data_IF_712826172165
#
_entry.id   IF_712826172165
#
_cell.length_a   1.000
_cell.length_b   1.000
_cell.length_c   1.000
_cell.angle_alpha   90.00
_cell.angle_beta   90.00
_cell.angle_gamma   90.00
#
_symmetry.space_group_name_H-M   'P 1'
#
loop_
_entity.id
_entity.type
_entity.pdbx_description
1 polymer ?
#
# COMPACT_ATOMS: atom_id res chain seq x y z
N UNK A 1 10.87 -28.23 16.10
CA UNK A 1 10.62 -26.97 15.33
C UNK A 1 9.97 -26.99 14.66
N UNK A 2 8.98 -26.52 14.38
CA UNK A 2 7.38 -26.13 13.65
C UNK A 2 7.99 -25.99 12.64
N UNK A 3 7.65 -26.37 11.35
CA UNK A 3 7.93 -25.69 9.81
C UNK A 3 6.35 -25.15 10.41
N UNK A 4 6.71 -23.47 10.39
CA UNK A 4 5.84 -22.78 10.05
C UNK A 4 5.77 -22.88 8.10
N UNK A 5 4.28 -23.12 7.80
CA UNK A 5 3.78 -22.93 6.55
C UNK A 5 3.44 -21.29 6.02
N UNK A 6 4.91 -21.79 5.29
CA UNK A 6 5.44 -20.04 4.62
C UNK A 6 4.51 -20.09 3.43
N UNK A 7 3.42 -18.78 3.70
CA UNK A 7 2.36 -18.44 2.83
C UNK A 7 3.30 -17.57 1.88
N UNK A 8 2.58 -17.67 0.19
CA UNK A 8 3.53 -16.92 -0.57
C UNK A 8 3.15 -15.57 -0.72
N UNK A 9 4.23 -14.69 -0.69
CA UNK A 9 3.62 -13.40 -1.08
C UNK A 9 2.90 -12.58 -1.89
N UNK A 10 1.97 -12.07 -2.06
CA UNK A 10 1.15 -11.41 -3.67
C UNK A 10 2.35 -10.59 -3.98
N UNK A 11 2.67 -10.64 -5.47
CA UNK A 11 3.64 -9.44 -5.91
C UNK A 11 2.71 -9.14 -7.60
N UNK A 12 2.96 -7.33 -7.14
CA UNK A 12 2.70 -6.96 -8.62
C UNK A 12 3.53 -6.10 -9.11
N UNK A 13 3.46 -5.85 -10.17
CA UNK A 13 4.29 -4.99 -11.09
C UNK A 13 3.52 -4.04 -12.04
N UNK A 14 3.47 -2.75 -11.99
CA UNK A 14 2.79 -2.17 -12.80
C UNK A 14 3.86 -1.20 -13.54
N UNK A 15 3.81 -0.68 -14.91
CA UNK A 15 4.50 0.41 -15.67
C UNK A 15 3.26 2.11 -15.49
N UNK A 16 4.54 3.20 -15.57
CA UNK A 16 3.48 4.08 -15.26
C UNK A 16 4.37 5.19 -16.20
N UNK A 17 4.19 6.22 -16.71
CA UNK A 17 4.55 7.03 -17.95
C UNK A 17 5.12 8.15 -17.49
N UNK A 18 5.65 7.95 -16.33
CA UNK A 18 6.61 9.01 -15.88
C UNK A 18 7.96 9.07 -15.18
N UNK A 19 8.59 10.07 -14.91
CA UNK A 19 10.23 9.49 -13.96
C UNK A 19 9.42 9.23 -12.26
N UNK A 20 10.84 8.64 -11.63
CA UNK A 20 10.67 7.70 -10.50
C UNK A 20 10.23 9.01 -9.82
N UNK A 21 10.89 10.13 -9.76
CA UNK A 21 10.35 11.59 -9.14
C UNK A 21 8.70 11.40 -8.59
N UNK A 22 8.35 11.73 -9.95
CA UNK A 22 6.75 11.98 -9.99
C UNK A 22 5.93 10.61 -9.61
N UNK A 23 6.30 9.50 -9.94
CA UNK A 23 5.49 8.04 -9.40
C UNK A 23 5.12 8.21 -7.69
N UNK A 24 6.28 8.86 -7.19
CA UNK A 24 6.68 8.53 -5.97
C UNK A 24 5.84 9.44 -5.30
N UNK A 25 6.08 10.61 -5.97
CA UNK A 25 4.87 11.83 -5.09
C UNK A 25 3.99 11.61 -5.16
N UNK A 26 3.26 10.99 -6.63
CA UNK A 26 1.83 10.85 -6.77
C UNK A 26 1.57 9.75 -5.88
N UNK A 27 2.02 8.63 -5.99
CA UNK A 27 1.98 7.53 -4.78
C UNK A 27 1.99 7.71 -3.34
N UNK A 28 2.02 9.15 -2.63
CA UNK A 28 2.14 9.36 -1.65
C UNK A 28 1.65 10.34 -1.13
N UNK A 29 2.24 11.93 -1.79
CA UNK A 29 1.61 13.31 -1.63
C UNK A 29 0.45 13.08 -2.21
N UNK A 30 0.07 12.75 -3.00
CA UNK A 30 -0.92 12.89 -4.31
C UNK A 30 -1.90 11.51 -4.31
N UNK A 31 -2.00 10.59 -2.97
CA UNK A 31 -2.61 9.53 -2.49
C UNK A 31 -4.21 9.55 -3.18
N UNK A 32 -4.69 10.70 -2.29
CA UNK A 32 -5.96 10.96 -3.01
C UNK A 32 -6.64 11.37 -4.53
N UNK A 33 -5.82 11.53 -5.29
CA UNK A 33 -6.46 11.47 -6.22
C UNK A 33 -6.33 10.40 -7.71
N UNK A 34 -5.88 9.29 -6.80
CA UNK A 34 -5.41 7.73 -7.40
C UNK A 34 -6.17 6.59 -6.43
N UNK A 35 -6.13 6.77 -5.29
CA UNK A 35 -6.72 5.51 -4.50
C UNK A 35 -8.53 5.52 -4.70
N UNK A 36 -8.89 4.29 -4.87
CA UNK A 36 -10.11 3.92 -4.90
C UNK A 36 -10.84 4.17 -3.51
N UNK A 37 -11.35 5.58 -3.24
CA UNK A 37 -12.24 5.70 -1.99
C UNK A 37 -13.16 5.15 -2.18
N UNK A 38 -14.26 4.63 -2.87
CA UNK A 38 -15.32 3.61 -2.94
C UNK A 38 -15.50 1.93 -2.80
N UNK A 39 -13.98 2.28 -2.83
CA UNK A 39 -13.83 0.05 -2.69
C UNK A 39 -13.31 0.06 -1.49
N UNK A 40 -11.92 0.64 -1.58
CA UNK A 40 -10.47 0.35 -0.63
C UNK A 40 -10.52 1.31 0.45
N UNK A 41 -11.44 2.02 0.95
CA UNK A 41 -11.35 2.86 2.46
C UNK A 41 -12.38 2.41 3.32
N UNK A 42 -12.10 3.09 4.57
CA UNK A 42 -12.53 2.51 5.57
C UNK A 42 -13.56 3.64 5.45
N UNK A 43 -13.70 4.98 5.10
CA UNK A 43 -14.86 5.88 5.27
C UNK A 43 -15.39 5.88 4.05
N UNK A 44 -15.10 5.42 2.91
CA UNK A 44 -15.31 6.02 1.72
C UNK A 44 -15.53 7.10 0.91
N UNK A 45 -16.67 7.99 0.05
CA UNK A 45 -16.82 8.84 -0.20
C UNK A 45 -16.76 10.18 1.21
N UNK A 46 -16.68 9.92 2.18
CA UNK A 46 -16.17 10.63 3.01
C UNK A 46 -14.91 11.52 3.28
N UNK A 47 -13.74 10.51 2.61
CA UNK A 47 -12.44 10.47 3.05
C UNK A 47 -12.13 11.90 1.97
N UNK A 48 -11.46 13.03 2.41
CA UNK A 48 -10.93 13.99 1.65
C UNK A 48 -9.57 14.23 1.77
N UNK A 49 -8.45 13.66 2.40
CA UNK A 49 -7.10 13.27 2.67
C UNK A 49 -6.55 11.26 2.63
N UNK A 50 -5.69 11.05 1.96
CA UNK A 50 -4.77 10.03 2.26
C UNK A 50 -3.42 10.52 2.80
N UNK A 51 -3.42 10.58 4.14
CA UNK A 51 -1.94 10.97 4.74
C UNK A 51 -1.16 9.78 4.45
N UNK A 52 0.41 10.10 3.86
CA UNK A 52 1.74 9.33 4.03
C UNK A 52 2.19 10.20 5.18
N UNK A 53 2.84 9.87 6.29
CA UNK A 53 3.79 10.76 6.84
C UNK A 53 5.20 10.38 6.58
N UNK A 54 5.82 11.12 5.66
CA UNK A 54 6.90 10.40 4.95
C UNK A 54 8.38 10.35 5.65
N UNK A 55 8.16 9.60 7.10
CA UNK A 55 9.40 9.06 7.94
C UNK A 55 9.31 7.47 8.15
N UNK A 56 10.46 7.10 8.63
CA UNK A 56 10.53 6.05 9.21
C UNK A 56 9.71 5.95 10.56
N UNK A 57 8.76 5.21 11.17
CA UNK A 57 8.28 5.17 12.36
C UNK A 57 6.91 6.40 12.24
N UNK A 58 6.09 6.37 10.88
CA UNK A 58 5.52 7.56 10.78
C UNK A 58 3.98 6.70 10.23
N UNK A 59 2.95 7.16 9.75
CA UNK A 59 1.88 6.71 9.95
C UNK A 59 1.32 6.60 8.12
N UNK A 60 0.46 5.79 7.82
CA UNK A 60 -0.80 6.06 6.81
C UNK A 60 -1.83 5.71 7.45
N UNK A 61 -2.72 6.81 6.97
CA UNK A 61 -4.11 7.13 7.43
C UNK A 61 -4.78 7.75 6.38
N UNK A 62 -6.56 7.84 6.41
CA UNK A 62 -7.66 8.22 5.82
C UNK A 62 -7.99 9.26 6.68
N UNK A 63 -8.51 10.56 6.17
CA UNK A 63 -8.85 11.20 6.90
C UNK A 63 -10.38 11.92 6.29
N UNK A 64 -11.58 12.13 7.53
CA UNK A 64 -12.92 12.50 6.28
C UNK A 64 -12.76 14.34 6.85
N UNK A 65 -14.33 14.26 5.73
CA UNK A 65 -14.33 15.66 6.32
C UNK A 65 -14.61 16.58 7.66
N UNK A 66 -15.10 15.44 8.69
CA UNK A 66 -15.34 15.78 9.98
C UNK A 66 -14.07 15.37 10.78
N UNK A 67 -12.90 15.38 10.05
CA UNK A 67 -11.79 14.78 10.86
C UNK A 67 -11.40 13.63 11.62
N UNK A 68 -12.15 12.56 11.19
CA UNK A 68 -12.52 11.42 11.78
C UNK A 68 -11.10 10.99 10.89
N UNK A 69 -9.91 10.04 11.56
CA UNK A 69 -9.06 9.21 11.29
C UNK A 69 -9.13 7.68 10.74
N UNK A 70 -8.69 6.99 10.15
CA UNK A 70 -8.86 5.80 9.71
C UNK A 70 -7.32 4.87 9.54
N UNK A 71 -6.85 4.61 10.64
CA UNK A 71 -5.38 3.73 10.05
C UNK A 71 -5.32 2.92 9.22
N UNK A 72 -4.78 2.57 8.54
CA UNK A 72 -3.97 1.57 7.32
C UNK A 72 -2.46 0.70 7.54
N UNK A 73 -1.91 1.71 8.40
CA UNK A 73 -0.31 0.93 8.00
C UNK A 73 0.65 2.11 8.84
N UNK A 74 1.85 1.44 9.74
CA UNK A 74 2.84 1.87 10.00
C UNK A 74 4.07 1.86 8.73
N UNK A 75 4.95 3.38 8.71
CA UNK A 75 5.93 3.03 8.11
C UNK A 75 7.45 2.26 8.77
N UNK A 76 7.26 1.56 8.22
CA UNK A 76 8.78 0.51 8.73
C UNK A 76 9.86 1.40 7.91
N UNK A 77 10.42 2.07 6.60
CA UNK A 77 10.87 2.23 5.97
C UNK A 77 10.53 3.37 4.93
N UNK A 78 11.02 4.37 4.59
CA UNK A 78 10.91 5.60 4.21
C UNK A 78 12.01 6.09 3.20
N UNK A 79 12.02 5.62 1.96
CA UNK A 79 13.23 5.89 1.00
C UNK A 79 13.31 6.72 -0.01
N UNK A 80 12.63 7.94 0.14
CA UNK A 80 12.55 8.54 -1.22
C UNK A 80 13.21 8.98 -2.20
N UNK A 81 13.35 8.85 -3.59
CA UNK A 81 12.04 8.53 -4.14
C UNK A 81 12.08 7.11 -4.54
N UNK A 82 12.84 5.99 -3.90
CA UNK A 82 12.93 4.63 -4.54
C UNK A 82 11.64 3.31 -3.71
N UNK A 83 11.45 3.75 -2.01
CA UNK A 83 11.20 2.21 -1.93
C UNK A 83 10.31 3.19 -0.46
N UNK A 84 9.32 1.74 -0.28
CA UNK A 84 8.67 2.54 1.06
C UNK A 84 8.52 0.69 1.51
N UNK A 85 8.43 0.65 2.97
CA UNK A 85 8.04 -0.43 3.37
C UNK A 85 6.79 -0.22 4.98
N UNK A 86 5.98 -1.21 4.91
CA UNK A 86 5.18 -0.80 5.66
C UNK A 86 4.55 -2.30 6.69
N UNK A 87 4.52 -1.57 7.70
CA UNK A 87 3.47 -2.40 8.96
C UNK A 87 2.04 -2.55 8.10
N UNK A 88 1.41 -3.77 7.58
CA UNK A 88 0.34 -3.48 7.02
C UNK A 88 -0.90 -4.10 8.18
N UNK A 89 -1.59 -3.17 8.97
CA UNK A 89 -2.71 -3.57 9.84
C UNK A 89 -3.89 -2.78 10.04
N UNK A 90 -4.71 -2.63 8.75
CA UNK A 90 -5.68 -1.73 8.72
C UNK A 90 -6.66 -1.77 9.95
N UNK A 91 -7.30 -0.74 10.43
CA UNK A 91 -7.80 -0.76 11.65
C UNK A 91 -7.09 -1.15 13.16
N UNK A 92 -6.10 -2.31 12.92
CA UNK A 92 -5.62 -2.94 14.22
C UNK A 92 -4.13 -2.60 14.68
N UNK A 93 -3.94 -1.61 15.20
CA UNK A 93 -2.66 -0.91 15.52
C UNK A 93 -1.82 -2.03 16.16
N UNK A 94 -2.69 -2.59 17.05
CA UNK A 94 -1.96 -4.31 17.97
C UNK A 94 -2.36 -5.44 17.36
N UNK A 95 -2.70 -5.55 16.71
CA UNK A 95 -2.61 -6.95 16.28
C UNK A 95 -0.66 -7.34 15.09
N UNK A 96 -0.70 -8.28 14.71
CA UNK A 96 0.71 -8.69 14.33
C UNK A 96 0.17 -8.61 12.75
N UNK A 97 1.05 -7.28 11.73
CA UNK A 97 1.09 -7.05 11.00
C UNK A 97 1.71 -7.86 9.60
N UNK A 98 0.87 -7.67 8.68
CA UNK A 98 1.06 -8.06 7.26
C UNK A 98 2.47 -6.73 7.02
N UNK A 99 3.26 -7.52 6.06
CA UNK A 99 4.28 -6.20 5.60
C UNK A 99 3.91 -6.35 3.86
N UNK A 100 4.20 -4.79 3.77
CA UNK A 100 3.87 -4.09 1.90
C UNK A 100 5.13 -3.51 2.03
N UNK A 101 5.75 -3.44 0.81
CA UNK A 101 7.30 -3.13 0.30
C UNK A 101 6.62 -2.57 -1.31
N UNK A 102 6.85 -1.52 -1.51
CA UNK A 102 6.52 -0.84 -2.76
C UNK A 102 8.10 -0.55 -3.08
N UNK A 103 8.33 -0.58 -4.20
CA UNK A 103 9.87 -0.17 -5.15
C UNK A 103 9.24 0.47 -6.72
N UNK A 104 9.70 1.67 -6.56
CA UNK A 104 9.85 2.32 -7.79
C UNK A 104 11.15 2.39 -8.70
N UNK A 105 11.46 1.99 -9.42
CA UNK A 105 13.06 1.55 -10.50
C UNK A 105 12.33 1.92 -11.95
N UNK A 106 13.55 3.00 -12.38
CA UNK A 106 13.49 3.67 -13.86
C UNK A 106 13.40 2.46 -14.87
N UNK A 107 12.66 2.35 -15.97
CA UNK A 107 12.55 1.87 -16.76
C UNK A 107 12.26 2.20 -17.85
N UNK A 108 13.52 2.60 -18.91
CA UNK A 108 13.87 3.28 -19.77
C UNK A 108 13.44 5.14 -19.43
N UNK A 109 12.26 5.45 -19.90
CA UNK A 109 11.77 6.51 -19.67
C UNK A 109 10.24 6.63 -18.92
N UNK A 110 9.90 5.35 -18.24
CA UNK A 110 9.06 5.10 -17.34
C UNK A 110 9.42 4.83 -16.25
N UNK A 111 8.88 4.71 -15.26
CA UNK A 111 8.74 3.97 -13.57
C UNK A 111 8.29 2.64 -13.82
N UNK A 112 8.90 1.55 -13.19
CA UNK A 112 8.08 0.39 -12.74
C UNK A 112 8.33 0.40 -11.45
N UNK A 113 7.12 0.13 -10.97
CA UNK A 113 6.62 0.09 -9.82
C UNK A 113 6.40 -1.43 -9.18
N UNK A 114 7.06 -1.90 -8.34
CA UNK A 114 7.04 -3.28 -8.13
C UNK A 114 5.63 -3.49 -6.21
N UNK A 115 5.30 -4.12 -6.02
CA UNK A 115 4.43 -4.43 -4.49
C UNK A 115 4.89 -5.39 -4.83
N UNK A 116 5.34 -6.03 -3.57
CA UNK A 116 5.31 -7.09 -2.50
C UNK A 116 4.39 -7.23 -1.26
N UNK A 117 3.47 -8.08 -0.40
CA UNK A 117 2.91 -8.18 0.32
C UNK A 117 3.02 -9.76 0.22
N UNK A 118 3.57 -9.75 2.49
CA UNK A 118 4.67 -10.58 2.81
C UNK A 118 3.87 -10.92 4.27
N UNK A 119 4.18 -11.71 4.97
CA UNK A 119 3.92 -11.90 6.31
C UNK A 119 3.04 -12.86 6.47
N UNK A 120 2.39 -13.30 5.62
CA UNK A 120 0.79 -13.84 5.60
C UNK A 120 0.41 -15.35 6.76
N UNK A 121 1.73 -15.79 7.08
CA UNK A 121 1.88 -16.62 8.45
C UNK A 121 1.29 -15.99 9.69
N UNK A 122 1.83 -15.02 9.95
CA UNK A 122 1.45 -14.02 10.77
C UNK A 122 -0.33 -13.72 11.59
N UNK A 123 -0.91 -14.17 10.35
CA UNK A 123 -2.45 -13.77 10.30
C UNK A 123 -3.12 -14.94 11.12
N UNK A 124 -3.13 -14.74 12.25
CA UNK A 124 -4.26 -16.11 13.29
C UNK A 124 -5.43 -16.61 12.42
N UNK A 125 -6.01 -15.73 11.59
CA UNK A 125 -7.12 -16.80 10.85
C UNK A 125 -6.79 -16.44 9.48
N UNK A 126 -7.17 -17.86 9.02
CA UNK A 126 -7.39 -17.93 7.48
C UNK A 126 -6.15 -17.14 6.29
N UNK A 127 -5.03 -17.25 6.82
CA UNK A 127 -3.72 -16.08 5.96
C UNK A 127 -3.80 -16.43 4.48
N UNK A 128 -4.14 -17.54 3.90
CA UNK A 128 -4.33 -18.14 2.56
C UNK A 128 -5.87 -17.03 2.24
N UNK A 129 -6.36 -17.47 2.94
CA UNK A 129 -8.04 -16.57 2.12
C UNK A 129 -7.41 -15.17 2.09
N UNK A 130 -7.25 -14.42 3.16
CA UNK A 130 -6.92 -13.32 3.37
C UNK A 130 -5.67 -12.69 2.05
N UNK A 131 -4.47 -13.76 1.79
CA UNK A 131 -3.75 -13.40 0.75
C UNK A 131 -4.41 -13.19 -0.39
N UNK A 132 -5.30 -14.20 -0.63
CA UNK A 132 -5.97 -14.19 -1.95
C UNK A 132 -6.84 -12.96 -2.32
N UNK A 133 -7.45 -12.80 -0.98
CA UNK A 133 -8.44 -11.48 -1.15
C UNK A 133 -7.06 -9.96 -1.50
N UNK A 134 -5.85 -9.78 -1.08
CA UNK A 134 -5.10 -8.98 -1.48
C UNK A 134 -4.62 -9.03 -2.93
N UNK A 135 -4.29 -10.36 -3.42
CA UNK A 135 -3.98 -10.57 -4.71
C UNK A 135 -4.91 -9.35 -5.82
N UNK A 136 -5.81 -10.01 -5.64
CA UNK A 136 -6.97 -9.71 -6.25
C UNK A 136 -7.07 -8.08 -6.28
N UNK A 137 -7.08 -7.84 -4.91
CA UNK A 137 -6.77 -6.51 -4.32
C UNK A 137 -6.10 -5.52 -4.91
N UNK A 138 -5.04 -6.02 -5.27
CA UNK A 138 -3.88 -4.90 -5.42
C UNK A 138 -4.09 -4.92 -6.47
N UNK A 139 -4.51 -5.24 -7.27
CA UNK A 139 -4.49 -5.63 -9.35
C UNK A 139 -5.65 -4.78 -9.16
N UNK A 140 -6.62 -4.28 -8.40
CA UNK A 140 -7.49 -3.38 -8.64
C UNK A 140 -7.10 -2.08 -8.30
N UNK A 141 -6.89 -1.57 -7.32
CA UNK A 141 -5.91 -0.98 -6.68
C UNK A 141 -4.78 0.01 -7.41
N UNK A 142 -4.12 -0.78 -7.81
CA UNK A 142 -2.91 -0.60 -8.55
C UNK A 142 -3.30 -0.05 -9.96
N UNK A 143 -4.44 -0.55 -10.53
CA UNK A 143 -5.05 -0.30 -12.31
C UNK A 143 -5.63 1.26 -11.72
N UNK A 144 -5.72 1.97 -10.42
CA UNK A 144 -6.23 3.24 -10.48
C UNK A 144 -4.85 3.82 -10.67
N UNK A 145 -3.96 3.56 -9.31
CA UNK A 145 -2.56 4.59 -9.67
C UNK A 145 -1.66 4.60 -11.43
N UNK A 146 -2.14 3.69 -11.61
CA UNK A 146 -1.43 3.40 -13.51
C UNK A 146 -2.62 4.28 -13.97
N UNK A 147 -4.07 4.22 -14.31
CA UNK A 147 -4.48 5.13 -15.34
C UNK A 147 -4.54 6.62 -14.72
N UNK A 148 -3.98 6.97 -13.38
CA UNK A 148 -3.66 8.51 -12.69
C UNK A 148 -2.20 8.97 -13.49
N UNK A 149 -1.71 7.82 -13.97
CA UNK A 149 0.22 8.34 -14.68
C UNK A 149 0.15 8.38 -16.70
N UNK A 150 -0.99 7.56 -17.10
CA UNK A 150 -0.96 7.50 -17.90
C UNK A 150 -1.25 8.44 -18.97
#
# INVERSE_FOLDING_TARGET
MSDALVIEAVRKTITVECVVEEAFRVFTKDAISWWPLDSHSIHGDEVKEIVFEEREGGEIYEVTADGRRGHWASVLEFEPPNRIVLAWNILERESSPTEVEIRFTLDGNATRVDLEHRGWEAVEEDGEAKRDNYDSGWDHVLGFYERRLR
#
